data_IF_902026896831
#
_entry.id   IF_902026896831
#
_cell.length_a   1.000
_cell.length_b   1.000
_cell.length_c   1.000
_cell.angle_alpha   90.00
_cell.angle_beta   90.00
_cell.angle_gamma   90.00
#
_symmetry.space_group_name_H-M   'P 1'
#
loop_
_entity.id
_entity.type
_entity.pdbx_description
1 polymer ?
#
# COMPACT_ATOMS: atom_id res chain seq x y z
N UNK A 1 -15.13 13.95 9.82
CA UNK A 1 -16.37 15.00 9.97
C UNK A 1 -17.17 14.12 11.14
N UNK A 2 -17.44 12.52 11.30
CA UNK A 2 -17.62 12.38 12.20
C UNK A 2 -17.08 12.61 13.75
N UNK A 3 -15.76 12.81 13.89
CA UNK A 3 -15.06 13.49 15.39
C UNK A 3 -15.86 14.92 15.76
N UNK A 4 -16.18 15.30 14.51
CA UNK A 4 -16.83 17.16 14.92
C UNK A 4 -18.11 16.79 15.18
N UNK A 5 -18.85 15.84 14.50
CA UNK A 5 -20.00 15.55 15.45
C UNK A 5 -20.24 15.14 16.88
N UNK A 6 -19.43 14.23 17.01
CA UNK A 6 -18.71 13.63 18.27
C UNK A 6 -18.52 15.11 19.10
N UNK A 7 -18.07 15.98 18.78
CA UNK A 7 -17.41 16.86 19.67
C UNK A 7 -18.68 17.79 19.96
N UNK A 8 -19.82 17.88 19.36
CA UNK A 8 -21.51 18.60 19.39
C UNK A 8 -22.24 18.30 19.65
N UNK A 9 -22.21 17.06 20.50
CA UNK A 9 -23.11 15.86 20.56
C UNK A 9 -24.51 15.77 19.79
N UNK A 10 -24.31 15.62 18.67
CA UNK A 10 -24.54 15.53 17.26
C UNK A 10 -24.60 13.94 16.73
N UNK A 11 -23.96 12.74 17.40
CA UNK A 11 -23.38 11.46 16.83
C UNK A 11 -24.57 10.49 17.17
N UNK A 12 -25.44 10.54 18.09
CA UNK A 12 -26.30 9.33 18.21
C UNK A 12 -27.32 9.42 17.21
N UNK A 13 -27.68 10.56 16.56
CA UNK A 13 -28.85 10.51 15.37
C UNK A 13 -28.04 9.72 14.05
N UNK A 14 -26.70 9.68 14.04
CA UNK A 14 -26.09 8.99 12.84
C UNK A 14 -26.07 7.39 12.90
N UNK A 15 -26.16 7.43 14.17
CA UNK A 15 -26.18 5.41 14.28
C UNK A 15 -27.08 4.85 14.55
N UNK A 16 -28.65 5.88 14.57
CA UNK A 16 -30.15 5.45 14.56
C UNK A 16 -30.41 5.24 15.73
N UNK A 17 -31.69 4.88 15.44
CA UNK A 17 -33.39 4.67 16.67
C UNK A 17 -32.42 3.59 17.80
N UNK A 18 -31.52 2.60 17.38
CA UNK A 18 -30.90 1.65 18.39
C UNK A 18 -29.63 2.68 19.37
N UNK A 19 -29.56 3.84 19.25
CA UNK A 19 -28.60 4.86 19.82
C UNK A 19 -29.54 5.85 20.74
N UNK A 20 -30.66 6.03 20.45
CA UNK A 20 -32.14 6.45 21.07
C UNK A 20 -32.20 6.42 22.42
N UNK A 21 -31.50 7.29 23.46
CA UNK A 21 -31.87 7.54 24.78
C UNK A 21 -33.22 7.18 25.34
N UNK A 22 -32.94 6.23 26.13
CA UNK A 22 -34.34 5.38 26.88
C UNK A 22 -35.40 6.65 27.61
N UNK A 23 -34.72 7.50 28.07
CA UNK A 23 -35.36 8.60 28.71
C UNK A 23 -35.73 10.44 27.46
N UNK A 24 -35.33 9.74 26.60
CA UNK A 24 -35.52 10.88 25.29
C UNK A 24 -36.99 10.73 24.73
N UNK A 25 -38.14 11.66 24.94
CA UNK A 25 -39.17 11.95 23.99
C UNK A 25 -38.74 12.16 22.62
N UNK A 26 -39.50 11.70 21.92
CA UNK A 26 -39.48 11.30 20.25
C UNK A 26 -39.28 13.20 19.41
N UNK A 27 -40.11 13.85 19.92
CA UNK A 27 -39.96 15.37 19.30
C UNK A 27 -38.65 16.23 19.91
N UNK A 28 -37.96 15.50 21.13
CA UNK A 28 -36.70 16.06 21.51
C UNK A 28 -35.58 15.20 20.43
N UNK A 29 -36.00 13.72 19.96
CA UNK A 29 -34.78 13.15 19.05
C UNK A 29 -35.21 13.59 17.67
N UNK A 30 -36.23 13.94 17.11
CA UNK A 30 -36.65 14.30 15.72
C UNK A 30 -35.78 16.09 15.98
N UNK A 31 -35.64 16.83 16.79
CA UNK A 31 -35.26 17.87 16.74
C UNK A 31 -33.87 18.13 16.92
N UNK A 32 -33.48 16.28 17.46
CA UNK A 32 -31.77 16.36 17.17
C UNK A 32 -31.18 15.62 15.95
N UNK A 33 -32.22 14.81 15.42
CA UNK A 33 -32.03 14.85 13.76
C UNK A 33 -31.68 15.73 12.90
N UNK A 34 -32.96 16.94 12.85
CA UNK A 34 -32.84 18.07 12.10
C UNK A 34 -31.85 19.13 12.59
N UNK A 35 -31.16 18.74 13.95
CA UNK A 35 -29.74 19.29 13.96
C UNK A 35 -28.48 18.90 13.48
N UNK A 36 -28.44 17.70 13.54
CA UNK A 36 -27.51 16.94 12.88
C UNK A 36 -27.27 16.69 11.55
N UNK A 37 -28.54 16.89 10.86
CA UNK A 37 -28.88 17.48 9.25
C UNK A 37 -28.40 18.07 8.64
N UNK A 38 -29.06 19.34 9.53
CA UNK A 38 -28.44 20.52 9.18
C UNK A 38 -26.90 20.79 9.54
N UNK A 39 -26.25 20.40 10.62
CA UNK A 39 -24.86 20.33 10.77
C UNK A 39 -23.76 20.05 9.77
N UNK A 40 -24.24 18.63 9.23
CA UNK A 40 -23.64 18.10 8.31
C UNK A 40 -23.57 18.91 7.04
N UNK A 41 -25.11 19.49 6.76
CA UNK A 41 -25.57 20.07 5.29
C UNK A 41 -24.21 21.29 5.11
N UNK A 42 -24.02 21.74 6.27
CA UNK A 42 -23.46 23.07 6.37
C UNK A 42 -21.87 22.92 5.68
N UNK A 43 -21.18 21.73 6.01
CA UNK A 43 -19.96 21.20 5.57
C UNK A 43 -19.81 20.50 3.78
N UNK A 44 -21.14 20.78 3.40
CA UNK A 44 -21.02 19.81 1.83
C UNK A 44 -21.00 21.35 1.17
N UNK A 45 -20.35 20.22 -0.04
CA UNK A 45 -20.15 21.28 -1.12
C UNK A 45 -21.61 21.25 -2.35
N UNK A 46 -22.32 22.03 -2.56
CA UNK A 46 -23.32 22.06 -3.92
C UNK A 46 -23.62 20.74 -4.93
N UNK A 47 -22.70 20.14 -5.19
CA UNK A 47 -22.66 19.05 -5.84
C UNK A 47 -22.58 17.64 -4.86
N UNK A 48 -22.62 17.92 -3.64
CA UNK A 48 -22.82 16.27 -2.58
C UNK A 48 -24.44 17.16 -2.03
N UNK A 49 -24.25 18.25 -1.75
CA UNK A 49 -26.02 18.85 -0.85
C UNK A 49 -27.09 18.64 -1.55
N UNK A 50 -27.23 18.97 -2.88
CA UNK A 50 -28.12 18.69 -3.77
C UNK A 50 -28.44 17.02 -3.70
N UNK A 51 -27.56 15.86 -3.87
CA UNK A 51 -28.61 14.43 -3.45
C UNK A 51 -29.14 14.21 -1.97
N UNK A 52 -28.56 15.32 -1.29
CA UNK A 52 -29.22 14.67 0.21
C UNK A 52 -29.80 15.29 0.72
N UNK A 53 -30.59 16.62 0.22
CA UNK A 53 -31.24 18.24 0.19
C UNK A 53 -32.67 17.33 0.84
N UNK A 54 -33.10 16.63 0.37
CA UNK A 54 -34.36 15.80 1.27
C UNK A 54 -34.22 15.73 2.14
N UNK A 55 -33.15 14.79 2.78
CA UNK A 55 -33.46 13.64 3.59
C UNK A 55 -33.67 14.04 5.25
N UNK A 56 -34.96 13.59 5.68
CA UNK A 56 -35.14 13.77 6.76
C UNK A 56 -35.04 13.08 8.32
N UNK A 57 -34.01 12.11 8.08
CA UNK A 57 -33.16 11.29 8.83
C UNK A 57 -32.08 11.37 8.93
N UNK A 58 -31.43 11.08 9.73
CA UNK A 58 -29.80 11.71 10.03
C UNK A 58 -28.56 10.57 9.69
N UNK A 59 -29.48 9.12 10.44
CA UNK A 59 -28.56 7.90 9.77
C UNK A 59 -28.59 7.73 8.32
N UNK A 60 -30.24 8.37 7.57
CA UNK A 60 -30.16 8.05 6.23
C UNK A 60 -28.89 8.62 5.03
N UNK A 61 -29.21 10.05 6.04
CA UNK A 61 -28.46 10.89 5.09
C UNK A 61 -26.51 10.37 4.88
N UNK A 62 -26.91 9.71 6.98
CA UNK A 62 -25.15 9.60 6.69
C UNK A 62 -24.30 8.45 6.06
N UNK A 63 -25.54 7.52 5.99
CA UNK A 63 -25.03 6.34 5.48
C UNK A 63 -25.33 6.86 3.77
N UNK A 64 -25.98 7.67 2.84
CA UNK A 64 -25.80 8.00 2.00
C UNK A 64 -24.26 8.73 1.28
N UNK A 65 -23.70 8.96 2.78
CA UNK A 65 -22.97 10.57 2.08
C UNK A 65 -21.42 9.08 2.09
N UNK A 66 -21.54 8.37 3.60
CA UNK A 66 -20.32 7.13 2.85
C UNK A 66 -20.38 6.20 1.96
N UNK A 67 -21.92 6.03 1.67
CA UNK A 67 -21.45 4.78 0.34
C UNK A 67 -21.03 5.54 -0.93
N UNK A 68 -21.48 6.85 -0.87
CA UNK A 68 -21.14 7.83 -2.03
C UNK A 68 -19.15 8.22 -2.15
N UNK A 69 -18.63 8.45 -0.55
CA UNK A 69 -17.52 8.54 -0.43
C UNK A 69 -17.09 7.13 -0.76
N UNK A 70 -17.31 6.19 -0.10
CA UNK A 70 -17.04 4.63 -0.51
C UNK A 70 -16.58 4.29 -1.81
N UNK A 71 -17.65 5.03 -2.91
CA UNK A 71 -17.74 4.51 -4.24
C UNK A 71 -16.60 5.19 -5.23
N UNK A 72 -16.72 6.71 -4.50
CA UNK A 72 -15.58 7.32 -5.38
C UNK A 72 -14.17 7.59 -4.83
N UNK A 73 -14.19 6.68 -3.76
CA UNK A 73 -12.91 6.23 -3.18
C UNK A 73 -12.38 4.79 -4.44
N UNK A 74 -13.60 3.86 -4.15
CA UNK A 74 -13.19 2.33 -4.86
C UNK A 74 -13.10 2.72 -6.52
N UNK A 75 -14.14 3.64 -6.99
CA UNK A 75 -13.52 4.35 -8.61
C UNK A 75 -12.19 4.92 -8.86
N UNK A 76 -11.58 5.33 -7.99
CA UNK A 76 -10.48 6.08 -7.90
C UNK A 76 -9.64 5.08 -8.07
N UNK A 77 -9.32 4.13 -6.69
CA UNK A 77 -8.45 2.84 -6.80
C UNK A 77 -8.43 2.28 -8.23
N UNK A 78 -9.77 1.71 -8.93
CA UNK A 78 -9.49 1.35 -9.84
C UNK A 78 -8.98 1.98 -11.14
N UNK A 79 -8.97 3.32 -11.35
CA UNK A 79 -8.40 4.16 -12.04
C UNK A 79 -6.67 4.10 -11.66
N UNK A 80 -6.45 4.33 -10.78
CA UNK A 80 -4.83 4.30 -10.14
C UNK A 80 -4.63 3.20 -10.92
N UNK A 81 -5.31 2.06 -10.43
CA UNK A 81 -4.67 0.78 -10.37
C UNK A 81 -4.78 0.72 -11.81
N UNK A 82 -5.23 1.12 -12.77
CA UNK A 82 -5.61 1.19 -14.23
C UNK A 82 -4.69 1.84 -14.59
N UNK A 83 -4.08 3.30 -14.26
CA UNK A 83 -3.52 3.99 -14.64
C UNK A 83 -1.70 3.27 -14.51
N UNK A 84 -1.24 2.69 -13.13
CA UNK A 84 -0.46 1.90 -13.00
C UNK A 84 -0.21 0.43 -14.06
N UNK A 85 -0.79 0.07 -14.11
CA UNK A 85 -0.59 -1.34 -15.12
C UNK A 85 -0.21 -0.70 -16.57
N UNK A 86 -1.14 0.25 -17.03
CA UNK A 86 -0.82 0.70 -18.22
C UNK A 86 0.13 1.46 -18.53
N UNK A 87 1.05 2.05 -17.69
CA UNK A 87 2.00 3.06 -16.98
C UNK A 87 2.84 2.27 -18.13
N UNK A 88 3.75 3.33 -18.82
CA UNK A 88 4.72 2.63 -19.84
C UNK A 88 6.24 3.64 -19.78
N UNK A 89 7.22 3.03 -19.29
CA UNK A 89 8.11 4.01 -20.00
C UNK A 89 8.65 4.34 -21.44
N UNK A 90 8.64 5.61 -21.98
CA UNK A 90 8.82 5.58 -23.60
C UNK A 90 10.03 6.09 -23.37
N UNK A 91 10.69 5.18 -24.65
CA UNK A 91 11.95 5.26 -24.75
C UNK A 91 12.62 6.84 -25.49
N UNK A 92 14.03 7.33 -24.84
CA UNK A 92 14.31 8.67 -24.60
C UNK A 92 14.13 9.63 -23.90
N UNK A 93 12.79 9.08 -23.05
CA UNK A 93 12.18 9.69 -22.12
C UNK A 93 13.54 10.02 -21.11
N UNK A 94 12.93 10.41 -19.59
CA UNK A 94 13.53 10.64 -18.49
C UNK A 94 13.09 9.48 -17.46
N UNK A 95 14.12 8.95 -17.04
CA UNK A 95 13.88 7.52 -15.89
C UNK A 95 13.42 8.17 -14.80
N UNK A 96 13.82 8.89 -13.89
CA UNK A 96 13.82 9.93 -12.97
C UNK A 96 11.85 10.27 -12.96
N UNK A 97 11.61 10.56 -14.26
CA UNK A 97 10.30 11.29 -14.49
C UNK A 97 9.27 10.24 -14.14
N UNK A 98 9.91 9.16 -15.01
CA UNK A 98 8.77 7.53 -14.70
C UNK A 98 8.65 6.81 -13.33
N UNK A 99 9.61 7.51 -12.89
CA UNK A 99 9.80 6.61 -11.31
C UNK A 99 8.98 7.46 -10.16
N UNK A 100 9.32 8.98 -10.75
CA UNK A 100 8.45 9.78 -9.75
C UNK A 100 6.88 9.38 -10.10
N UNK A 101 6.50 9.48 -11.08
CA UNK A 101 5.02 9.06 -11.94
C UNK A 101 4.67 7.93 -10.96
N UNK A 102 5.31 6.83 -11.24
CA UNK A 102 5.12 5.63 -10.60
C UNK A 102 5.04 5.33 -9.47
N UNK A 103 5.64 6.07 -8.45
CA UNK A 103 5.69 6.52 -7.06
C UNK A 103 4.15 7.53 -6.84
N UNK A 104 4.13 8.49 -7.37
CA UNK A 104 2.99 9.19 -7.59
C UNK A 104 1.84 8.46 -6.91
N UNK A 105 1.54 7.51 -7.74
CA UNK A 105 0.38 6.86 -8.04
C UNK A 105 0.26 5.49 -6.89
N UNK A 106 1.38 5.32 -6.41
CA UNK A 106 1.70 4.43 -5.54
C UNK A 106 1.55 4.62 -3.85
N UNK A 107 1.83 6.08 -3.67
CA UNK A 107 1.50 6.76 -2.83
C UNK A 107 -0.18 7.16 -2.69
N UNK A 108 -0.75 7.69 -4.09
CA UNK A 108 -1.91 7.81 -3.54
C UNK A 108 -2.78 6.99 -3.10
N UNK A 109 -2.72 5.67 -4.17
CA UNK A 109 -3.14 4.09 -3.35
C UNK A 109 -3.24 3.93 -2.25
N UNK A 110 -1.56 4.20 -1.55
CA UNK A 110 -1.18 4.20 -0.17
C UNK A 110 -2.36 5.17 1.16
N UNK A 111 -2.68 6.24 0.72
CA UNK A 111 -3.51 6.86 1.06
C UNK A 111 -4.81 6.86 1.14
N UNK A 112 -5.13 5.67 0.52
CA UNK A 112 -6.53 5.53 -0.12
C UNK A 112 -6.50 4.34 0.96
N UNK A 113 -5.89 3.56 1.52
CA UNK A 113 -5.26 2.46 2.21
C UNK A 113 -5.50 1.50 1.61
N UNK A 114 -4.66 1.17 0.16
CA UNK A 114 -4.74 0.74 -0.50
C UNK A 114 -2.80 0.39 -1.24
N UNK A 115 -2.61 -0.46 0.14
CA UNK A 115 -1.13 -0.54 -0.38
C UNK A 115 -0.70 -1.78 -0.77
N UNK A 116 0.30 -1.64 -1.92
CA UNK A 116 0.77 -2.49 -2.68
C UNK A 116 2.14 -2.97 -2.57
N UNK A 117 2.30 -4.57 -2.10
CA UNK A 117 3.76 -4.89 -1.45
C UNK A 117 5.11 -4.98 -2.67
N UNK A 118 6.04 -4.06 -1.98
CA UNK A 118 7.07 -4.17 -2.52
C UNK A 118 7.84 -4.85 -3.76
N UNK A 119 7.22 -6.31 -3.84
CA UNK A 119 7.67 -7.03 -4.45
C UNK A 119 6.56 -6.71 -5.97
N UNK A 120 5.16 -6.79 -5.40
CA UNK A 120 4.79 -6.58 -6.75
C UNK A 120 4.85 -5.17 -7.34
N UNK A 121 5.48 -3.60 -6.67
CA UNK A 121 5.70 -2.43 -7.03
C UNK A 121 7.00 -2.65 -8.44
N UNK A 122 8.18 -3.92 -7.96
CA UNK A 122 9.40 -4.30 -8.49
C UNK A 122 9.02 -4.99 -9.60
N UNK A 123 7.78 -5.66 -9.47
CA UNK A 123 7.36 -6.62 -10.91
C UNK A 123 6.29 -5.24 -11.78
N UNK A 124 5.40 -4.48 -11.23
CA UNK A 124 4.94 -3.48 -11.77
C UNK A 124 5.97 -2.68 -12.56
N UNK A 125 6.49 -2.17 -12.29
CA UNK A 125 7.93 -1.15 -12.77
C UNK A 125 8.76 -1.63 -13.48
N UNK A 126 8.98 -2.91 -13.70
CA UNK A 126 9.75 -3.89 -14.55
C UNK A 126 9.22 -4.15 -15.91
N UNK A 127 7.55 -4.40 -15.26
CA UNK A 127 6.91 -4.66 -16.84
C UNK A 127 6.62 -3.10 -17.14
N UNK A 128 7.16 -2.04 -16.55
CA UNK A 128 6.90 -0.75 -17.42
C UNK A 128 7.40 -0.39 -18.14
N UNK A 129 9.04 -1.05 -18.44
CA UNK A 129 10.24 -0.84 -19.30
C UNK A 129 9.22 -1.40 -20.76
N UNK A 130 10.08 -0.57 -21.49
CA UNK A 130 10.09 -1.09 -23.14
C UNK A 130 11.13 -2.40 -23.65
N UNK A 131 10.45 -3.15 -24.74
CA UNK A 131 11.44 -4.85 -24.65
C UNK A 131 13.00 -4.46 -24.90
N UNK A 132 13.38 -3.38 -25.41
CA UNK A 132 14.41 -2.50 -25.54
C UNK A 132 15.64 -3.04 -24.25
N UNK A 133 14.33 -2.94 -23.30
CA UNK A 133 15.37 -3.40 -21.89
C UNK A 133 15.35 -5.13 -21.11
N UNK A 134 14.69 -5.96 -22.15
CA UNK A 134 14.39 -7.29 -21.12
C UNK A 134 15.88 -7.69 -20.86
N UNK A 135 16.73 -7.48 -21.77
CA UNK A 135 18.19 -7.94 -21.75
C UNK A 135 18.69 -7.78 -20.35
N UNK A 136 18.27 -6.24 -19.93
CA UNK A 136 18.98 -5.75 -18.66
C UNK A 136 17.99 -6.08 -17.51
N UNK A 137 16.15 -6.68 -17.47
CA UNK A 137 15.35 -6.94 -16.81
C UNK A 137 15.60 -7.70 -16.61
N UNK A 138 16.00 -9.20 -17.27
CA UNK A 138 16.17 -10.49 -17.50
C UNK A 138 17.44 -10.60 -16.37
N UNK A 139 18.77 -10.20 -16.99
CA UNK A 139 19.99 -9.81 -15.78
C UNK A 139 19.73 -9.88 -14.32
N UNK A 140 19.04 -8.99 -13.93
CA UNK A 140 18.56 -7.91 -12.72
C UNK A 140 17.97 -8.84 -11.80
N UNK A 141 16.67 -9.57 -12.39
CA UNK A 141 15.79 -10.56 -11.95
C UNK A 141 16.33 -11.81 -11.22
N UNK A 142 17.63 -12.62 -12.67
CA UNK A 142 18.40 -13.60 -12.57
C UNK A 142 19.37 -13.68 -11.33
N UNK A 143 19.16 -12.06 -11.06
CA UNK A 143 20.64 -11.80 -9.65
C UNK A 143 20.56 -11.69 -8.42
N UNK A 144 19.33 -11.78 -8.37
CA UNK A 144 18.62 -12.60 -6.78
C UNK A 144 19.83 -13.61 -6.18
N UNK A 145 20.49 -13.82 -4.82
CA UNK A 145 21.06 -14.71 -4.42
C UNK A 145 19.79 -15.53 -4.19
N UNK A 146 19.68 -16.71 -4.55
CA UNK A 146 18.98 -17.70 -4.47
C UNK A 146 19.38 -18.57 -2.28
N UNK A 147 18.29 -17.85 -2.20
CA UNK A 147 18.59 -18.22 -0.32
C UNK A 147 18.46 -20.04 -0.02
N UNK A 148 18.95 -20.58 -1.06
CA UNK A 148 19.01 -21.98 -0.59
C UNK A 148 20.27 -22.06 0.28
N UNK A 149 20.19 -22.41 1.73
CA UNK A 149 20.77 -22.42 3.00
C UNK A 149 21.55 -24.49 2.24
N UNK A 150 22.79 -24.00 1.65
CA UNK A 150 23.56 -25.34 1.52
C UNK A 150 23.89 -26.01 2.91
N UNK A 151 22.87 -26.62 3.36
CA UNK A 151 23.10 -27.88 4.48
C UNK A 151 24.26 -28.63 3.78
N UNK A 152 25.19 -28.99 3.60
CA UNK A 152 26.28 -30.03 3.24
C UNK A 152 25.80 -30.68 3.87
N UNK A 153 24.78 -31.51 4.38
CA UNK A 153 24.77 -32.78 5.17
C UNK A 153 25.40 -33.91 4.50
N UNK A 154 26.79 -33.94 4.08
CA UNK A 154 27.04 -35.30 3.76
C UNK A 154 27.15 -36.59 5.12
N UNK A 155 26.63 -37.44 5.58
CA UNK A 155 26.30 -38.43 6.41
C UNK A 155 27.52 -39.07 6.16
N UNK A 156 27.14 -40.19 7.42
CA UNK A 156 28.42 -42.00 7.45
C UNK A 156 29.56 -41.39 7.89
N UNK A 157 30.32 -41.98 8.28
CA UNK A 157 30.34 -43.60 9.10
C UNK A 157 30.80 -43.47 10.63
N UNK A 158 30.14 -44.63 11.17
CA UNK A 158 30.66 -45.03 12.68
C UNK A 158 32.33 -45.53 12.47
N UNK A 159 33.31 -45.75 13.86
CA UNK A 159 33.55 -46.58 13.82
C UNK A 159 35.25 -46.94 14.13
N UNK A 160 35.89 -45.73 14.63
CA UNK A 160 37.26 -45.88 14.97
C UNK A 160 38.92 -46.77 14.33
N UNK A 161 39.91 -46.72 15.11
CA UNK A 161 40.83 -45.92 14.21
C UNK A 161 42.14 -47.13 13.89
N UNK A 162 43.27 -46.85 13.31
CA UNK A 162 44.63 -46.60 13.41
C UNK A 162 45.47 -45.64 12.88
N UNK A 163 46.31 -44.97 12.56
CA UNK A 163 47.67 -44.72 13.00
C UNK A 163 48.49 -45.30 11.95
N UNK A 164 49.64 -44.67 11.15
CA UNK A 164 50.21 -43.62 11.45
C UNK A 164 51.28 -42.88 10.09
N UNK A 165 51.81 -41.36 10.72
CA UNK A 165 52.62 -40.65 9.63
C UNK A 165 52.31 -39.76 8.93
N UNK A 166 52.80 -38.39 9.11
CA UNK A 166 53.44 -37.04 8.67
C UNK A 166 53.99 -37.68 6.85
N UNK A 167 53.28 -37.15 5.61
CA UNK A 167 53.61 -35.67 5.35
C UNK A 167 55.14 -35.00 5.16
N UNK A 168 55.38 -35.14 4.04
CA UNK A 168 56.25 -34.40 3.16
C UNK A 168 55.44 -33.31 2.25
N UNK A 169 56.56 -31.90 1.96
CA UNK A 169 56.54 -31.12 1.15
C UNK A 169 55.33 -30.50 0.85
N UNK A 170 54.87 -29.19 1.01
CA UNK A 170 55.36 -28.18 -0.53
C UNK A 170 55.32 -27.96 -2.07
N UNK A 171 55.65 -27.25 -2.46
CA UNK A 171 54.75 -25.82 -2.57
C UNK A 171 53.83 -24.93 -3.92
N UNK A 172 53.14 -23.98 -3.83
CA UNK A 172 53.22 -22.85 -4.60
C UNK A 172 51.87 -23.34 -5.24
N UNK A 173 50.95 -22.33 -5.12
CA UNK A 173 50.65 -20.60 -5.51
C UNK A 173 49.02 -20.73 -5.62
N UNK A 174 48.47 -19.45 -6.06
CA UNK A 174 49.24 -17.68 -6.14
C UNK A 174 47.80 -17.11 -5.85
N UNK A 175 48.41 -15.47 -5.76
CA UNK A 175 47.27 -14.46 -5.22
C UNK A 175 46.63 -14.22 -6.15
N UNK A 176 45.16 -13.22 -5.36
CA UNK A 176 45.16 -11.90 -6.52
C UNK A 176 44.14 -11.66 -5.50
N UNK A 177 44.77 -10.19 -5.58
CA UNK A 177 44.18 -9.13 -4.56
C UNK A 177 43.44 -8.03 -5.31
N UNK A 178 41.78 -7.51 -4.75
CA UNK A 178 41.55 -5.89 -4.70
C UNK A 178 40.45 -5.74 -3.97
N UNK A 179 40.87 -4.67 -2.70
CA UNK A 179 40.40 -3.67 -1.56
C UNK A 179 40.21 -2.88 -2.63
N UNK A 180 38.80 -1.93 -2.64
CA UNK A 180 38.96 -0.22 -2.49
C UNK A 180 37.80 0.21 -1.78
N UNK A 181 38.03 0.87 -0.37
CA UNK A 181 37.53 1.41 0.45
C UNK A 181 36.66 3.18 0.04
N UNK A 182 35.04 3.10 -0.27
CA UNK A 182 34.80 4.76 -0.12
C UNK A 182 34.62 5.23 0.71
N UNK A 183 35.17 6.56 1.35
CA UNK A 183 34.66 7.28 2.60
C UNK A 183 34.80 8.46 2.00
N UNK A 184 34.16 9.17 2.65
CA UNK A 184 33.36 10.34 1.66
C UNK A 184 34.05 11.38 2.36
N UNK A 185 33.51 13.29 1.51
CA UNK A 185 33.90 14.16 2.49
C UNK A 185 33.10 15.02 1.32
#
# INVERSE_FOLDING_TARGET
MEDILYCKDLYEPIEGDTAKPKDMDDEKWKRLHRKTIGHIRQWLDDSVFSHVSNETDAQVLWKKLEARYEQKMATNKAFLIRKLINMKFKEGGSIADHLNEFQSVVNQLATMKMVIEDELQALLLLSSLPNSWETLVVTMSNSAPDREEAKIGVTRDMGNPKEDHNLEESPLKKENVITVVKKGT
#
